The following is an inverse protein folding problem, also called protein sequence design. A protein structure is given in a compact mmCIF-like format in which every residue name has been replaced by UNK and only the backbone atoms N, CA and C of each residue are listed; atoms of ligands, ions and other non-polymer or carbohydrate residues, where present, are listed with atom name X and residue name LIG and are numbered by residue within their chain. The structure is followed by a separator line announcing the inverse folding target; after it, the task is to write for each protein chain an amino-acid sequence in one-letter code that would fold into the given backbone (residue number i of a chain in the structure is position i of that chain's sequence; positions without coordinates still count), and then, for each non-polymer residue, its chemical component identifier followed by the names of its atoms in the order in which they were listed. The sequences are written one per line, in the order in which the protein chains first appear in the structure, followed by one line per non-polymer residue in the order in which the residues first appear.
data_IF_412123030911
#
_entry.id   IF_412123030911
#
_cell.length_a   1.000
_cell.length_b   1.000
_cell.length_c   1.000
_cell.angle_alpha   90.00
_cell.angle_beta   90.00
_cell.angle_gamma   90.00
#
_symmetry.space_group_name_H-M   'P 1'
#
loop_
_entity.id
_entity.type
_entity.pdbx_description
1 polymer ?
#
# COMPACT_ATOMS: atom_id res chain seq x y z
N UNK A 1 23.24 42.99 40.68
CA UNK A 1 23.82 42.06 39.80
C UNK A 1 23.53 40.42 39.88
N UNK A 2 22.07 40.68 38.96
CA UNK A 2 21.44 39.03 39.04
C UNK A 2 20.19 39.38 38.24
N UNK A 3 20.42 39.89 36.96
CA UNK A 3 19.40 39.63 35.61
C UNK A 3 19.51 38.43 35.25
N UNK A 4 18.53 37.58 35.07
CA UNK A 4 18.96 36.14 34.78
C UNK A 4 17.02 35.46 34.60
N UNK A 5 16.68 36.26 33.39
CA UNK A 5 15.32 35.92 33.62
C UNK A 5 15.36 35.73 31.85
N UNK A 6 13.95 34.68 31.54
CA UNK A 6 13.52 34.72 29.98
C UNK A 6 14.91 33.99 29.35
N UNK A 7 14.54 32.93 28.74
CA UNK A 7 14.40 31.82 27.61
C UNK A 7 13.66 30.54 27.47
N UNK A 8 12.84 30.30 28.56
CA UNK A 8 11.79 29.67 27.66
C UNK A 8 10.50 29.22 27.79
N UNK A 9 10.14 29.59 26.65
CA UNK A 9 9.03 29.80 26.15
C UNK A 9 8.97 29.72 24.56
N UNK A 10 8.73 28.48 24.16
CA UNK A 10 8.38 27.93 22.82
C UNK A 10 8.32 26.44 22.44
N UNK A 11 8.46 25.30 23.72
CA UNK A 11 7.97 23.97 23.66
C UNK A 11 6.40 23.48 23.65
N UNK A 12 5.87 24.76 24.32
CA UNK A 12 4.43 24.07 24.67
C UNK A 12 3.07 24.36 24.00
N UNK A 13 3.86 25.78 22.76
CA UNK A 13 2.89 25.66 21.87
C UNK A 13 2.58 24.78 20.78
N UNK A 14 3.73 24.18 20.05
CA UNK A 14 3.79 23.07 19.54
C UNK A 14 3.12 21.79 19.82
N UNK A 15 3.62 21.39 20.95
CA UNK A 15 2.81 20.04 21.87
C UNK A 15 1.46 20.01 21.42
N UNK A 16 0.68 21.72 21.95
CA UNK A 16 -0.47 21.63 21.69
C UNK A 16 -1.11 22.11 20.18
N UNK A 17 -0.86 22.24 19.31
CA UNK A 17 -0.67 22.00 18.17
C UNK A 17 -0.78 20.84 17.50
N UNK A 18 0.24 20.44 18.10
CA UNK A 18 0.35 18.48 17.72
C UNK A 18 -1.04 17.68 18.50
N UNK A 19 -1.52 18.22 19.46
CA UNK A 19 -2.52 17.03 19.79
C UNK A 19 -3.69 17.69 19.39
N UNK A 20 -4.25 18.97 19.08
CA UNK A 20 -4.87 19.62 18.24
C UNK A 20 -5.47 18.81 16.92
N UNK A 21 -4.27 18.49 16.07
CA UNK A 21 -3.76 17.96 15.02
C UNK A 21 -4.39 16.27 15.27
N UNK A 22 -3.70 15.73 15.96
CA UNK A 22 -4.18 14.39 16.22
C UNK A 22 -5.70 13.99 16.70
N UNK A 23 -6.41 14.89 17.53
CA UNK A 23 -7.51 14.50 17.69
C UNK A 23 -8.57 14.84 16.66
N UNK A 24 -8.47 16.06 15.59
CA UNK A 24 -9.44 15.94 14.13
C UNK A 24 -8.62 15.55 13.35
N UNK A 25 -7.44 14.13 13.55
CA UNK A 25 -7.19 13.29 12.86
C UNK A 25 -8.36 12.30 13.06
N UNK A 26 -8.10 11.77 14.23
CA UNK A 26 -9.22 10.68 14.70
C UNK A 26 -10.51 10.69 15.03
N UNK A 27 -11.16 12.03 14.60
CA UNK A 27 -12.45 12.20 14.38
C UNK A 27 -12.63 12.34 13.15
N UNK A 28 -12.28 12.32 11.86
CA UNK A 28 -11.92 12.23 10.61
C UNK A 28 -11.38 11.22 10.06
N UNK A 29 -11.48 9.80 10.08
CA UNK A 29 -10.62 8.45 9.07
C UNK A 29 -10.54 8.74 8.15
N UNK A 30 -11.59 9.21 7.24
CA UNK A 30 -11.61 9.83 5.83
C UNK A 30 -10.00 10.30 5.67
N UNK A 31 -9.68 11.26 6.27
CA UNK A 31 -8.28 11.76 6.04
C UNK A 31 -7.25 10.87 5.60
N UNK A 32 -7.03 9.80 6.46
CA UNK A 32 -6.10 8.67 6.31
C UNK A 32 -6.45 7.92 5.74
N UNK A 33 -7.80 7.63 4.84
CA UNK A 33 -8.11 6.76 3.75
C UNK A 33 -7.43 7.15 2.55
N UNK A 34 -6.98 5.80 1.75
CA UNK A 34 -6.49 6.25 0.48
C UNK A 34 -7.12 5.75 -0.38
N UNK A 35 -8.14 5.84 -0.34
CA UNK A 35 -9.16 5.52 -1.37
C UNK A 35 -9.25 6.74 -2.99
N UNK A 36 -9.40 6.59 -4.20
CA UNK A 36 -9.18 7.32 -5.33
C UNK A 36 -10.69 7.77 -5.58
N UNK A 37 -11.69 7.31 -4.77
CA UNK A 37 -13.19 7.11 -5.09
C UNK A 37 -13.10 8.91 -4.76
N UNK A 38 -14.36 9.23 -5.90
CA UNK A 38 -14.39 10.73 -6.28
C UNK A 38 -14.99 11.13 -4.78
N UNK A 39 -16.15 10.64 -4.30
CA UNK A 39 -16.87 11.08 -3.27
C UNK A 39 -16.28 10.60 -1.94
N UNK A 40 -14.93 10.15 -1.70
CA UNK A 40 -14.31 9.88 -0.82
C UNK A 40 -12.98 11.47 -0.64
N UNK A 41 -12.60 11.46 -2.04
CA UNK A 41 -12.35 12.49 -2.09
C UNK A 41 -12.69 14.24 -1.57
N UNK A 42 -14.09 13.78 -2.19
CA UNK A 42 -14.78 15.19 -1.87
C UNK A 42 -15.06 15.14 -0.36
N UNK A 43 -15.27 14.33 0.33
CA UNK A 43 -15.47 14.13 1.71
C UNK A 43 -13.79 14.29 2.64
N UNK A 44 -13.09 14.05 2.16
CA UNK A 44 -11.68 14.40 2.50
C UNK A 44 -11.69 15.92 2.05
N UNK A 45 -11.83 16.07 1.09
CA UNK A 45 -11.55 17.62 1.07
C UNK A 45 -12.12 18.61 2.11
N UNK A 46 -13.77 18.46 2.09
CA UNK A 46 -14.85 19.00 2.89
C UNK A 46 -13.89 19.10 4.18
N UNK A 47 -13.69 18.05 5.09
CA UNK A 47 -13.24 17.33 6.28
C UNK A 47 -12.03 18.56 6.51
N UNK A 48 -10.99 18.54 5.75
CA UNK A 48 -9.85 19.12 5.56
C UNK A 48 -10.13 20.61 5.33
N UNK A 49 -11.07 21.72 4.54
CA UNK A 49 -11.09 22.63 4.83
C UNK A 49 -12.21 23.07 6.28
N UNK A 50 -12.75 22.19 6.59
CA UNK A 50 -13.34 22.26 8.31
C UNK A 50 -12.21 22.74 9.50
N UNK A 51 -11.47 21.39 9.04
CA UNK A 51 -9.94 21.35 10.28
C UNK A 51 -9.31 22.36 10.21
N UNK A 52 -9.20 23.03 8.63
CA UNK A 52 -8.07 24.10 8.60
C UNK A 52 -9.09 25.40 9.08
N UNK A 53 -10.41 26.08 8.92
CA UNK A 53 -10.87 27.30 9.32
C UNK A 53 -10.78 26.84 11.24
N UNK A 54 -10.87 25.96 11.59
CA UNK A 54 -11.11 25.95 12.92
C UNK A 54 -9.43 25.83 13.36
N UNK A 55 -8.33 25.36 12.63
CA UNK A 55 -6.81 26.10 13.14
C UNK A 55 -6.31 27.15 13.68
N UNK A 56 -7.08 27.86 12.16
CA UNK A 56 -7.19 29.35 11.75
C UNK A 56 -7.90 30.24 13.57
N UNK A 57 -8.82 29.71 13.89
CA UNK A 57 -9.32 30.43 14.88
C UNK A 57 -9.02 29.94 16.19
N UNK A 58 -8.22 28.39 15.86
CA UNK A 58 -7.74 28.59 17.83
C UNK A 58 -6.15 29.12 17.66
N UNK A 59 -5.73 29.14 16.68
CA UNK A 59 -4.14 29.33 16.62
C UNK A 59 -3.92 31.08 16.04
N UNK A 60 -4.84 31.27 15.29
CA UNK A 60 -4.32 32.51 14.41
C UNK A 60 -3.72 32.87 13.52
N UNK A 61 -3.22 31.53 12.84
CA UNK A 61 -2.28 30.84 11.97
C UNK A 61 -2.62 30.87 10.63
N UNK A 62 -2.74 31.21 9.58
CA UNK A 62 -2.84 30.66 8.05
C UNK A 62 -1.91 29.39 7.66
N UNK A 63 -2.54 28.76 7.50
CA UNK A 63 -2.34 27.81 7.29
C UNK A 63 -3.19 26.97 5.77
N UNK A 64 -2.04 26.49 4.96
CA UNK A 64 -2.61 25.80 3.44
C UNK A 64 -3.38 24.52 3.78
N UNK A 65 -4.44 23.85 3.32
CA UNK A 65 -4.55 22.23 3.11
C UNK A 65 -3.11 21.54 2.76
N UNK A 66 -2.21 21.85 2.05
CA UNK A 66 -1.32 21.29 1.57
C UNK A 66 -0.33 20.94 3.08
N UNK A 67 -0.32 21.91 3.46
CA UNK A 67 0.97 22.33 4.94
C UNK A 67 0.25 21.39 5.78
N UNK A 68 -1.34 21.74 6.36
CA UNK A 68 -1.96 20.59 7.52
C UNK A 68 -1.34 19.08 6.85
N UNK A 69 -1.76 19.00 5.89
CA UNK A 69 -1.53 17.26 5.15
C UNK A 69 0.37 16.84 5.59
N UNK A 70 1.11 17.96 4.96
CA UNK A 70 2.35 17.50 5.27
C UNK A 70 2.87 17.46 6.96
N UNK A 71 2.26 18.44 7.58
CA UNK A 71 2.30 18.39 9.44
C UNK A 71 1.70 16.62 9.46
N UNK A 72 0.64 16.50 9.03
CA UNK A 72 -0.06 14.93 9.51
C UNK A 72 0.93 14.07 8.50
N UNK A 73 1.71 14.01 8.16
CA UNK A 73 2.17 12.82 7.17
C UNK A 73 3.99 13.02 8.14
N UNK A 74 4.30 13.75 8.37
CA UNK A 74 5.68 14.02 9.17
C UNK A 74 5.51 13.72 10.54
N UNK A 75 4.13 13.92 11.13
CA UNK A 75 3.63 13.13 12.51
C UNK A 75 3.51 11.56 11.76
N UNK A 76 2.99 11.03 11.15
CA UNK A 76 2.63 9.37 10.76
C UNK A 76 4.86 8.94 10.94
N UNK A 77 5.42 9.70 9.78
CA UNK A 77 6.38 9.18 9.45
C UNK A 77 7.34 9.17 10.86
N UNK A 78 7.04 10.04 11.82
CA UNK A 78 7.46 9.96 13.32
C UNK A 78 7.54 8.95 13.71
N UNK A 79 5.94 8.78 14.20
CA UNK A 79 5.31 7.81 14.69
C UNK A 79 5.76 6.44 14.08
N UNK A 80 5.89 6.08 12.79
CA UNK A 80 6.17 4.59 11.97
C UNK A 80 8.27 4.73 12.12
N UNK A 81 8.70 5.37 12.57
CA UNK A 81 10.14 5.51 12.68
C UNK A 81 10.33 5.22 14.00
N UNK A 82 9.51 5.43 14.84
CA UNK A 82 9.66 4.96 16.42
C UNK A 82 9.14 3.81 16.69
N UNK A 83 7.84 3.47 16.49
CA UNK A 83 7.26 2.22 16.42
C UNK A 83 8.41 1.00 15.81
N UNK A 84 8.48 1.14 14.28
CA UNK A 84 9.64 0.61 13.65
C UNK A 84 10.96 -0.06 14.79
N UNK A 85 11.73 1.27 14.99
CA UNK A 85 13.10 0.42 15.61
C UNK A 85 12.98 -0.19 16.74
N UNK A 86 11.95 0.09 17.48
CA UNK A 86 11.74 -1.17 18.37
C UNK A 86 11.18 -2.33 18.31
N UNK A 87 10.67 -2.66 17.17
CA UNK A 87 10.43 -3.94 16.94
C UNK A 87 11.78 -5.09 16.84
N UNK A 88 12.52 -4.54 16.30
CA UNK A 88 14.02 -5.45 17.14
C UNK A 88 14.27 -5.30 18.65
N UNK A 89 13.77 -5.30 19.65
CA UNK A 89 14.32 -6.18 21.05
C UNK A 89 14.52 -5.00 21.46
N UNK A 90 14.62 -4.03 21.84
CA UNK A 90 15.44 -3.03 22.56
C UNK A 90 14.13 -2.09 23.13
N UNK A 91 13.53 -2.24 24.15
CA UNK A 91 13.28 -1.63 25.32
C UNK A 91 11.76 -0.89 24.54
N UNK A 92 10.63 -1.00 25.45
CA UNK A 92 9.77 -0.35 25.59
C UNK A 92 9.39 1.01 25.37
N UNK A 93 9.60 1.61 23.89
CA UNK A 93 9.43 3.28 24.15
C UNK A 93 8.04 3.97 24.45
N UNK A 94 8.36 4.80 25.17
CA UNK A 94 7.29 6.04 25.95
C UNK A 94 6.69 6.68 24.74
N UNK A 95 6.02 6.64 23.87
CA UNK A 95 4.94 7.08 23.05
C UNK A 95 4.11 8.77 23.75
N UNK A 96 4.21 9.85 23.06
CA UNK A 96 3.99 11.19 23.41
C UNK A 96 2.31 10.80 23.28
N UNK A 97 1.80 11.51 24.42
CA UNK A 97 0.23 12.04 24.30
C UNK A 97 -0.66 11.91 22.50
N UNK A 98 -0.11 12.59 21.31
CA UNK A 98 -0.69 13.02 20.17
C UNK A 98 -0.39 11.75 19.62
N UNK A 99 1.06 10.93 19.88
CA UNK A 99 1.65 10.04 19.01
C UNK A 99 0.70 8.88 19.24
N UNK A 100 -0.17 8.67 21.01
CA UNK A 100 -0.68 7.61 21.04
C UNK A 100 -2.13 7.70 20.34
N UNK A 101 -2.85 9.11 20.38
CA UNK A 101 -3.73 9.33 19.18
C UNK A 101 -3.74 8.96 17.95
N UNK A 102 -2.70 9.23 17.46
CA UNK A 102 -2.48 9.28 15.64
C UNK A 102 -2.27 7.83 15.86
N UNK A 103 -1.59 6.61 16.66
CA UNK A 103 -1.56 5.26 16.71
C UNK A 103 -3.03 5.00 16.40
N UNK A 104 -3.78 5.30 17.26
CA UNK A 104 -5.16 4.80 17.61
C UNK A 104 -6.27 4.97 16.19
N UNK A 105 -5.92 5.95 15.88
CA UNK A 105 -6.86 6.59 14.52
C UNK A 105 -5.89 5.63 13.75
N UNK A 106 -4.57 5.06 13.20
CA UNK A 106 -4.79 4.36 11.88
C UNK A 106 -4.90 2.89 12.10
N UNK A 107 -5.56 2.56 12.84
CA UNK A 107 -5.58 0.88 13.25
C UNK A 107 -4.79 -0.02 13.31
N UNK A 108 -3.58 0.76 14.44
CA UNK A 108 -2.30 -0.21 14.47
C UNK A 108 -2.39 -1.77 14.95
N UNK A 109 -3.77 -1.50 15.83
CA UNK A 109 -4.11 -3.24 16.05
C UNK A 109 -4.16 -4.19 15.59
N UNK A 110 -4.75 -3.77 14.19
CA UNK A 110 -5.38 -4.62 13.00
C UNK A 110 -4.60 -4.77 11.90
N UNK A 111 -3.55 -3.66 11.61
CA UNK A 111 -2.42 -3.86 10.52
C UNK A 111 -1.68 -4.97 11.21
N UNK A 112 -1.17 -6.11 10.47
CA UNK A 112 -0.71 -7.17 10.48
C UNK A 112 0.79 -6.96 10.12
N UNK A 113 1.21 -5.71 9.85
CA UNK A 113 2.70 -5.18 10.05
C UNK A 113 2.97 -5.11 10.89
N UNK A 114 2.09 -4.63 12.17
CA UNK A 114 2.05 -3.53 13.16
C UNK A 114 1.74 -4.66 14.81
N UNK A 115 0.96 -5.60 14.68
CA UNK A 115 0.49 -6.46 15.18
C UNK A 115 1.16 -7.84 15.37
N UNK A 116 1.50 -8.84 16.33
CA UNK A 116 1.75 -9.59 16.46
C UNK A 116 1.30 -11.14 16.01
N UNK A 117 1.31 -11.61 14.50
CA UNK A 117 0.20 -12.70 13.96
C UNK A 117 0.25 -13.44 15.22
N UNK A 118 -1.10 -13.82 15.87
CA UNK A 118 -1.17 -15.09 16.91
C UNK A 118 -0.19 -16.44 16.31
N UNK A 119 0.44 -16.82 17.00
CA UNK A 119 1.32 -18.21 16.48
C UNK A 119 2.60 -17.90 15.88
N UNK A 120 2.80 -16.72 15.95
CA UNK A 120 4.57 -16.91 15.66
C UNK A 120 5.84 -17.03 16.75
N UNK A 121 5.74 -18.40 17.29
CA UNK A 121 6.72 -18.51 17.84
C UNK A 121 7.83 -18.33 17.63
N UNK A 122 8.26 -16.85 18.46
CA UNK A 122 9.97 -17.06 18.49
C UNK A 122 10.82 -17.60 19.21
N UNK A 123 11.15 -18.24 18.63
CA UNK A 123 12.50 -19.66 19.10
C UNK A 123 13.51 -18.53 19.70
N UNK A 124 13.42 -18.60 20.70
CA UNK A 124 14.87 -18.32 21.93
C UNK A 124 14.55 -17.03 22.71
N UNK A 125 13.00 -16.75 22.76
CA UNK A 125 12.79 -15.50 23.85
C UNK A 125 12.33 -16.90 24.86
N UNK A 126 12.57 -17.08 26.35
CA UNK A 126 11.55 -16.99 27.56
C UNK A 126 10.50 -16.56 27.55
N UNK A 127 9.51 -16.98 27.40
CA UNK A 127 7.94 -16.08 27.53
C UNK A 127 7.52 -16.88 28.55
N UNK A 128 7.64 -15.75 29.38
CA UNK A 128 7.32 -15.97 31.15
C UNK A 128 5.58 -16.10 30.67
N UNK A 129 4.97 -17.04 31.45
CA UNK A 129 3.60 -16.58 31.42
C UNK A 129 2.72 -15.92 31.78
N UNK A 130 2.50 -15.00 31.56
CA UNK A 130 1.02 -14.10 31.82
C UNK A 130 0.10 -14.76 32.15
N UNK A 131 -0.73 -14.37 32.88
CA UNK A 131 -1.84 -15.48 33.31
C UNK A 131 -3.08 -15.22 32.47
N UNK A 132 -3.80 -15.72 32.31
CA UNK A 132 -5.64 -15.67 31.44
C UNK A 132 -5.93 -14.74 32.31
N UNK A 133 -6.68 -13.41 31.64
CA UNK A 133 -7.38 -12.67 32.00
C UNK A 133 -8.95 -13.97 31.63
N UNK A 134 -10.00 -14.57 32.91
CA UNK A 134 -10.91 -15.00 32.46
C UNK A 134 -11.76 -13.65 31.48
N UNK A 135 -12.42 -14.64 30.81
CA UNK A 135 -14.29 -14.32 30.58
C UNK A 135 -15.00 -15.48 30.34
N UNK A 136 -15.99 -14.94 31.52
CA UNK A 136 -16.73 -15.74 31.51
C UNK A 136 -17.76 -16.06 30.90
N UNK A 137 -18.22 -17.18 30.60
CA UNK A 137 -18.97 -18.44 29.93
C UNK A 137 -19.97 -17.45 29.35
N UNK A 138 -20.95 -17.67 28.24
CA UNK A 138 -22.26 -17.82 27.93
C UNK A 138 -21.75 -19.14 26.86
N UNK A 139 -22.83 -20.11 27.52
CA UNK A 139 -23.16 -20.95 26.92
C UNK A 139 -24.29 -21.09 26.19
N UNK A 140 -24.51 -21.79 24.80
CA UNK A 140 -25.94 -22.01 24.37
C UNK A 140 -25.84 -22.77 22.87
N UNK A 141 -26.54 -23.62 23.38
CA UNK A 141 -26.21 -24.87 22.42
C UNK A 141 -26.80 -24.80 21.09
N UNK A 142 -26.47 -25.26 19.87
CA UNK A 142 -26.60 -26.66 19.36
C UNK A 142 -27.87 -26.84 18.38
N UNK A 143 -27.51 -26.24 17.06
CA UNK A 143 -28.39 -27.41 16.58
C UNK A 143 -27.99 -27.61 14.54
N UNK A 144 -27.40 -29.02 14.46
CA UNK A 144 -26.63 -29.80 13.44
C UNK A 144 -27.65 -29.47 12.37
N UNK A 145 -27.50 -29.89 10.81
CA UNK A 145 -27.58 -30.34 9.70
C UNK A 145 -26.74 -30.12 8.72
N UNK A 146 -26.16 -31.40 8.14
CA UNK A 146 -26.08 -32.29 6.77
C UNK A 146 -25.45 -31.50 5.44
N UNK A 147 -24.63 -32.12 5.00
CA UNK A 147 -24.17 -32.95 3.62
C UNK A 147 -24.75 -32.82 2.60
N UNK A 148 -24.68 -31.81 1.35
CA UNK A 148 -24.37 -32.36 0.32
C UNK A 148 -23.74 -32.42 -0.72
N UNK A 149 -23.49 -32.95 -1.77
CA UNK A 149 -22.38 -32.59 -2.58
C UNK A 149 -22.41 -32.24 -4.28
N UNK A 150 -21.71 -31.98 -4.65
CA UNK A 150 -21.33 -32.00 -5.99
C UNK A 150 -22.60 -31.29 -7.56
N UNK A 151 -22.25 -30.54 -8.43
CA UNK A 151 -22.22 -30.91 -9.61
C UNK A 151 -21.42 -29.39 -10.56
N UNK A 152 -20.18 -29.61 -11.33
CA UNK A 152 -20.40 -30.04 -12.75
C UNK A 152 -20.80 -29.06 -13.44
N UNK A 153 -20.41 -28.50 -14.05
CA UNK A 153 -19.51 -27.22 -15.56
C UNK A 153 -20.70 -27.70 -16.57
N UNK A 154 -21.65 -26.46 -17.30
CA UNK A 154 -21.61 -26.76 -18.51
C UNK A 154 -21.31 -25.02 -19.36
N UNK A 155 -20.73 -25.61 -20.44
CA UNK A 155 -20.08 -24.36 -21.31
C UNK A 155 -21.51 -23.51 -22.01
N UNK A 156 -21.01 -22.08 -21.91
CA UNK A 156 -22.17 -21.50 -22.96
C UNK A 156 -20.43 -20.41 -23.65
N UNK A 157 -20.54 -21.05 -24.75
CA UNK A 157 -20.00 -20.23 -25.93
C UNK A 157 -20.82 -19.31 -26.85
N UNK A 158 -20.66 -17.79 -26.93
CA UNK A 158 -21.19 -16.92 -28.02
C UNK A 158 -19.95 -16.30 -28.41
N UNK A 159 -19.84 -16.95 -29.76
CA UNK A 159 -18.64 -15.46 -30.86
C UNK A 159 -20.00 -14.78 -31.38
N UNK A 160 -19.55 -14.07 -32.66
CA UNK A 160 -20.10 -13.22 -33.68
C UNK A 160 -19.87 -11.76 -33.06
N UNK A 161 -19.18 -10.76 -33.30
CA UNK A 161 -19.27 -9.86 -35.08
C UNK A 161 -19.58 -8.30 -34.67
N UNK A 162 -18.69 -8.07 -34.56
CA UNK A 162 -18.20 -6.61 -35.84
C UNK A 162 -17.59 -5.68 -35.16
N UNK A 163 -17.08 -5.32 -36.43
CA UNK A 163 -16.23 -3.21 -36.28
C UNK A 163 -16.85 -2.66 -36.31
N UNK A 164 -16.59 -1.29 -36.00
CA UNK A 164 -16.57 -0.29 -35.95
C UNK A 164 -15.46 0.95 -35.89
N UNK A 165 -14.39 0.88 -36.50
CA UNK A 165 -13.28 2.10 -36.59
C UNK A 165 -14.00 3.25 -36.17
N UNK A 166 -13.17 3.94 -35.41
CA UNK A 166 -13.26 5.81 -34.97
C UNK A 166 -12.20 6.06 -34.31
N UNK A 167 -11.35 6.53 -35.54
CA UNK A 167 -10.63 7.44 -35.31
C UNK A 167 -10.58 8.86 -34.32
N UNK A 168 -9.12 8.63 -33.78
CA UNK A 168 -9.18 10.01 -32.39
C UNK A 168 -8.78 10.78 -33.20
N UNK A 169 -9.06 12.15 -33.67
CA UNK A 169 -8.50 13.67 -34.08
C UNK A 169 -6.90 14.16 -32.99
N UNK A 170 -6.07 14.30 -34.48
CA UNK A 170 -4.72 14.53 -34.00
C UNK A 170 -4.96 16.23 -33.11
N UNK A 171 -4.18 16.21 -32.31
CA UNK A 171 -3.20 17.22 -31.78
C UNK A 171 -2.44 17.46 -31.34
N UNK A 172 -1.48 18.15 -32.20
CA UNK A 172 -0.25 18.11 -31.99
C UNK A 172 0.45 19.31 -31.69
N UNK A 173 1.22 18.77 -30.25
CA UNK A 173 2.09 19.56 -29.59
C UNK A 173 3.63 19.05 -29.56
N UNK A 174 4.43 19.44 -30.25
CA UNK A 174 5.87 18.64 -29.89
C UNK A 174 6.21 19.10 -28.80
N UNK A 175 6.93 18.00 -28.10
CA UNK A 175 8.46 18.63 -27.12
C UNK A 175 9.36 18.05 -28.14
N UNK A 176 10.40 19.07 -28.00
CA UNK A 176 11.83 19.02 -28.34
C UNK A 176 12.47 17.36 -27.21
N UNK A 177 12.70 16.65 -28.19
CA UNK A 177 13.11 15.09 -27.67
C UNK A 177 14.76 15.46 -27.38
N UNK A 178 15.17 16.00 -26.20
CA UNK A 178 16.18 15.72 -25.72
C UNK A 178 16.54 14.73 -25.33
N UNK A 179 17.46 13.98 -26.63
CA UNK A 179 18.42 12.52 -26.13
C UNK A 179 19.35 12.04 -25.01
N UNK A 180 18.79 12.22 -23.97
CA UNK A 180 19.19 11.53 -22.66
C UNK A 180 18.95 9.94 -22.73
N UNK A 181 19.91 9.37 -23.34
CA UNK A 181 19.26 7.62 -22.93
C UNK A 181 18.70 7.26 -21.29
N UNK A 182 17.64 7.20 -21.41
CA UNK A 182 16.94 6.31 -19.96
C UNK A 182 18.06 4.96 -19.51
N UNK A 183 18.66 5.78 -18.68
CA UNK A 183 19.36 4.27 -17.51
C UNK A 183 18.51 3.32 -17.90
N UNK A 184 18.49 2.25 -18.61
CA UNK A 184 18.05 1.13 -18.33
C UNK A 184 18.01 0.31 -16.84
N UNK A 185 16.62 0.05 -16.81
CA UNK A 185 16.71 -0.21 -15.17
C UNK A 185 16.57 -1.47 -14.85
N UNK A 186 17.77 -2.25 -14.33
CA UNK A 186 18.20 -3.65 -14.62
C UNK A 186 17.00 -4.76 -14.95
N UNK A 187 16.26 -4.15 -14.41
CA UNK A 187 14.59 -5.31 -14.43
C UNK A 187 14.18 -5.12 -16.15
N UNK A 188 14.37 -4.10 -16.88
CA UNK A 188 14.37 -4.07 -18.38
C UNK A 188 15.39 -4.85 -18.86
N UNK A 189 16.35 -4.76 -18.56
CA UNK A 189 17.38 -5.22 -19.40
C UNK A 189 17.61 -6.88 -18.62
N UNK A 190 17.01 -7.36 -17.94
CA UNK A 190 16.43 -8.74 -17.20
C UNK A 190 15.35 -9.26 -18.75
N UNK A 191 14.49 -8.15 -18.75
CA UNK A 191 13.13 -8.95 -19.45
C UNK A 191 13.41 -8.67 -20.70
N UNK A 192 14.53 -7.98 -21.56
CA UNK A 192 15.13 -7.87 -22.56
C UNK A 192 15.96 -9.26 -23.03
N UNK A 193 16.99 -9.41 -22.14
CA UNK A 193 17.77 -11.06 -22.36
C UNK A 193 17.00 -12.10 -22.32
N UNK A 194 16.06 -12.11 -21.27
CA UNK A 194 14.69 -13.41 -21.67
C UNK A 194 13.90 -13.53 -22.73
N UNK A 195 13.80 -12.27 -23.01
CA UNK A 195 13.28 -12.35 -25.08
C UNK A 195 14.20 -12.33 -25.75
N UNK A 196 15.15 -12.72 -26.07
CA UNK A 196 16.57 -12.79 -26.88
C UNK A 196 16.52 -13.90 -26.66
N UNK A 197 16.50 -14.64 -25.69
CA UNK A 197 16.81 -16.32 -25.69
C UNK A 197 15.61 -16.83 -25.59
N UNK A 198 14.65 -16.97 -25.95
CA UNK A 198 13.25 -16.98 -25.69
C UNK A 198 13.34 -17.04 -27.95
N UNK A 199 13.95 -16.18 -28.09
CA UNK A 199 13.74 -15.94 -29.91
C UNK A 199 14.96 -16.81 -30.86
N UNK A 200 15.67 -16.71 -29.56
CA UNK A 200 16.72 -17.76 -30.50
C UNK A 200 16.27 -19.19 -30.23
N UNK A 201 15.77 -19.90 -29.12
CA UNK A 201 15.38 -21.27 -28.87
C UNK A 201 14.15 -21.46 -30.15
N UNK A 202 13.28 -20.60 -29.90
CA UNK A 202 12.62 -20.61 -31.17
C UNK A 202 12.62 -20.62 -32.90
N UNK A 203 13.93 -20.12 -33.39
CA UNK A 203 14.99 -20.27 -34.17
C UNK A 203 15.38 -21.48 -34.71
N UNK A 204 15.84 -21.98 -33.40
CA UNK A 204 16.43 -23.46 -33.45
C UNK A 204 15.46 -24.48 -33.71
N UNK A 205 14.28 -23.96 -33.49
CA UNK A 205 13.13 -24.85 -33.04
C UNK A 205 12.55 -25.10 -34.58
N UNK A 206 12.54 -24.21 -35.23
CA UNK A 206 11.82 -23.83 -36.86
C UNK A 206 13.09 -24.51 -37.47
N UNK A 207 14.53 -24.79 -37.28
CA UNK A 207 15.58 -25.10 -37.87
C UNK A 207 15.54 -26.39 -38.16
N UNK A 208 15.32 -26.97 -36.85
CA UNK A 208 15.33 -28.63 -36.77
C UNK A 208 14.04 -28.97 -37.40
N UNK A 209 12.66 -28.40 -37.42
CA UNK A 209 11.51 -28.75 -37.89
C UNK A 209 11.57 -29.20 -39.51
N UNK A 210 12.61 -27.74 -40.27
CA UNK A 210 12.17 -27.72 -41.17
C UNK A 210 12.85 -28.63 -42.05
N UNK A 211 14.31 -28.94 -41.49
CA UNK A 211 15.45 -30.10 -41.52
C UNK A 211 14.56 -31.80 -41.36
N UNK A 212 14.37 -31.89 -40.73
CA UNK A 212 13.15 -33.04 -40.37
C UNK A 212 12.12 -33.16 -41.88
N UNK A 213 11.57 -32.01 -41.89
CA UNK A 213 10.44 -32.19 -42.91
C UNK A 213 11.38 -32.60 -44.28
N UNK A 214 12.67 -31.85 -44.60
CA UNK A 214 13.21 -32.25 -45.49
C UNK A 214 13.79 -33.30 -46.03
N UNK A 215 14.16 -33.97 -44.56
CA UNK A 215 14.72 -35.44 -44.82
C UNK A 215 13.87 -36.36 -45.08
N UNK A 216 12.07 -36.11 -44.58
CA UNK A 216 11.08 -36.87 -44.95
C UNK A 216 10.49 -36.86 -46.49
N UNK A 217 10.54 -35.46 -46.87
CA UNK A 217 10.22 -35.48 -48.12
C UNK A 217 11.53 -36.56 -49.02
N UNK A 218 13.11 -36.02 -48.56
CA UNK A 218 13.88 -37.31 -49.58
C UNK A 218 13.49 -38.31 -49.42
N UNK A 219 13.33 -39.13 -47.82
CA UNK A 219 12.98 -40.50 -48.19
C UNK A 219 11.89 -41.02 -48.94
N UNK A 220 10.78 -40.55 -49.55
CA UNK A 220 9.55 -40.41 -50.33
C UNK A 220 9.55 -40.25 -51.85
N UNK A 221 11.00 -39.33 -51.90
CA UNK A 221 11.33 -39.34 -53.43
C UNK A 221 12.02 -40.15 -53.60
N UNK A 222 12.77 -41.14 -52.48
CA UNK A 222 13.61 -42.54 -53.20
C UNK A 222 13.09 -43.68 -53.33
N UNK A 223 11.50 -43.48 -52.62
CA UNK A 223 10.83 -45.20 -52.97
C UNK A 223 9.95 -45.48 -53.82
N UNK A 224 9.93 -44.16 -54.67
CA UNK A 224 9.04 -44.16 -55.95
C UNK A 224 10.25 -44.64 -57.35
#
# INVERSE_FOLDING_TARGET
MSDIDSEQEGNGDVTTEMMFIAERVQGFPAILEKSQIAAMKQKKTAALTEIVKEYVTLFGKEMEIKAFMKKVNNMKTRLKNKTDKNKTGNKSIGLLSWEKVILKAMDADVNAVLSRVPGALAIGVSVQPSLPISRDDIVTESDANQMTMSEVITNKMRSHTSLEEVAPKRINTKPTFVCGKPEESDETRLQRLVLLEQLKVARLQQQYLSAKLHKLELTVTCNT
#
